data_IF_775918503536
#
_entry.id   IF_775918503536
#
_cell.length_a   1.000
_cell.length_b   1.000
_cell.length_c   1.000
_cell.angle_alpha   90.00
_cell.angle_beta   90.00
_cell.angle_gamma   90.00
#
_symmetry.space_group_name_H-M   'P 1'
#
loop_
_entity.id
_entity.type
_entity.pdbx_description
1 polymer ?
#
# COMPACT_ATOMS: atom_id res chain seq x y z
N UNK A 1 2.04 -22.22 -25.91
CA UNK A 1 0.57 -21.58 -25.76
C UNK A 1 0.02 -21.69 -24.28
N UNK A 2 0.81 -21.31 -23.23
CA UNK A 2 0.22 -20.71 -22.03
C UNK A 2 0.45 -19.38 -21.54
N UNK A 3 0.99 -18.86 -22.43
CA UNK A 3 1.31 -17.03 -22.72
C UNK A 3 -0.21 -16.75 -22.85
N UNK A 4 -0.95 -17.39 -23.64
CA UNK A 4 -2.47 -16.70 -24.23
C UNK A 4 -3.49 -17.20 -23.05
N UNK A 5 -3.51 -17.83 -22.13
CA UNK A 5 -4.62 -18.71 -21.61
C UNK A 5 -4.41 -17.69 -20.37
N UNK A 6 -3.47 -17.46 -19.69
CA UNK A 6 -3.03 -16.31 -18.58
C UNK A 6 -3.24 -14.70 -18.86
N UNK A 7 -3.29 -14.59 -20.10
CA UNK A 7 -3.83 -13.33 -20.62
C UNK A 7 -5.14 -12.75 -20.80
N UNK A 8 -5.99 -14.03 -21.36
CA UNK A 8 -7.58 -14.71 -21.20
C UNK A 8 -7.79 -14.15 -20.00
N UNK A 9 -7.21 -15.01 -19.48
CA UNK A 9 -8.12 -14.68 -17.47
C UNK A 9 -7.98 -13.60 -16.94
N UNK A 10 -6.55 -12.63 -17.29
CA UNK A 10 -6.62 -11.22 -16.86
C UNK A 10 -7.73 -10.55 -17.34
N UNK A 11 -8.09 -10.77 -18.05
CA UNK A 11 -9.01 -9.50 -19.04
C UNK A 11 -10.67 -9.94 -18.09
N UNK A 12 -11.02 -11.01 -17.68
CA UNK A 12 -12.18 -11.05 -17.35
C UNK A 12 -12.90 -10.53 -16.38
N UNK A 13 -12.11 -9.46 -15.70
CA UNK A 13 -13.02 -8.06 -14.97
C UNK A 13 -11.89 -7.15 -14.95
N UNK A 14 -11.40 -6.00 -15.29
CA UNK A 14 -10.87 -5.06 -15.28
C UNK A 14 -12.36 -4.08 -14.64
N UNK A 15 -12.02 -3.29 -13.68
CA UNK A 15 -13.11 -2.94 -12.78
C UNK A 15 -13.25 -1.49 -13.76
N UNK A 16 -14.91 -1.12 -13.75
CA UNK A 16 -14.65 0.21 -14.44
C UNK A 16 -13.90 1.07 -13.69
N UNK A 17 -13.78 1.94 -14.79
CA UNK A 17 -13.16 3.21 -14.60
C UNK A 17 -13.64 4.41 -13.34
N UNK A 18 -14.94 4.30 -13.74
CA UNK A 18 -16.08 4.55 -12.76
C UNK A 18 -16.01 3.97 -11.30
N UNK A 19 -15.81 3.13 -11.41
CA UNK A 19 -15.74 2.00 -9.74
C UNK A 19 -14.76 2.75 -9.14
N UNK A 20 -13.28 2.59 -9.73
CA UNK A 20 -12.37 3.30 -9.30
C UNK A 20 -12.44 4.20 -9.30
N UNK A 21 -12.62 5.27 -9.56
CA UNK A 21 -12.61 6.81 -9.35
C UNK A 21 -13.57 6.83 -7.64
N UNK A 22 -14.79 6.19 -7.71
CA UNK A 22 -15.59 6.13 -6.32
C UNK A 22 -15.25 5.75 -5.29
N UNK A 23 -13.92 4.69 -5.52
CA UNK A 23 -13.71 4.31 -4.69
C UNK A 23 -12.40 5.07 -3.82
N UNK A 24 -11.64 5.86 -5.08
CA UNK A 24 -10.00 6.97 -4.92
C UNK A 24 -11.28 7.72 -4.07
N UNK A 25 -12.41 8.38 -4.09
CA UNK A 25 -12.78 9.20 -3.60
C UNK A 25 -13.06 9.44 -2.03
N UNK A 26 -13.37 7.75 -2.05
CA UNK A 26 -13.97 7.61 -0.72
C UNK A 26 -12.42 6.94 0.53
N UNK A 27 -11.18 6.46 -0.14
CA UNK A 27 -9.88 6.56 -0.18
C UNK A 27 -9.30 8.10 0.54
N UNK A 28 -9.81 9.11 -0.17
CA UNK A 28 -9.60 10.85 -0.14
C UNK A 28 -10.21 11.33 1.42
N UNK A 29 -11.58 10.81 0.72
CA UNK A 29 -12.75 10.91 2.68
C UNK A 29 -11.54 10.32 4.06
N UNK A 30 -11.60 9.11 3.95
CA UNK A 30 -10.59 8.19 4.86
C UNK A 30 -9.10 9.18 5.37
N UNK A 31 -8.01 9.33 4.40
CA UNK A 31 -7.43 10.49 4.60
C UNK A 31 -7.48 11.80 5.18
N UNK A 32 -8.51 12.63 5.00
CA UNK A 32 -8.70 13.69 5.54
C UNK A 32 -9.85 13.40 6.81
N UNK A 33 -10.58 12.82 6.82
CA UNK A 33 -11.17 12.23 8.12
C UNK A 33 -10.15 11.78 9.07
N UNK A 34 -9.35 10.82 9.02
CA UNK A 34 -8.46 10.20 9.66
C UNK A 34 -7.50 11.52 10.36
N UNK A 35 -6.63 12.12 9.59
CA UNK A 35 -5.87 13.45 9.48
C UNK A 35 -6.35 14.70 10.58
N UNK A 36 -8.10 14.89 10.05
CA UNK A 36 -8.61 15.62 11.08
C UNK A 36 -8.76 15.30 12.46
N UNK A 37 -9.01 14.18 12.58
CA UNK A 37 -9.59 13.39 13.85
C UNK A 37 -8.00 13.13 14.51
N UNK A 38 -7.14 13.29 13.86
CA UNK A 38 -5.32 13.23 14.68
C UNK A 38 -5.07 14.52 15.10
N UNK A 39 -5.99 15.44 14.44
CA UNK A 39 -5.39 16.71 14.17
C UNK A 39 -3.60 17.07 14.00
N UNK A 40 -3.13 15.90 13.23
CA UNK A 40 -1.96 15.65 12.73
C UNK A 40 -1.74 14.54 11.53
N UNK A 41 -0.92 14.86 10.72
CA UNK A 41 -0.30 13.68 9.11
C UNK A 41 -0.40 14.78 8.56
N UNK A 42 0.08 14.02 7.37
CA UNK A 42 0.31 14.34 5.53
C UNK A 42 -0.65 14.50 4.87
N UNK A 43 -1.42 15.42 4.60
CA UNK A 43 -2.36 15.18 4.00
C UNK A 43 -2.18 15.19 2.67
N UNK A 44 -1.71 15.92 2.22
CA UNK A 44 -0.67 16.49 0.98
C UNK A 44 -0.13 15.46 0.53
N UNK A 45 0.73 14.63 0.91
CA UNK A 45 1.82 13.12 0.57
C UNK A 45 0.56 12.19 0.68
N UNK A 46 -0.41 12.36 1.07
CA UNK A 46 -1.32 11.13 1.27
C UNK A 46 -2.17 10.99 0.57
N UNK A 47 -2.99 12.56 -0.25
CA UNK A 47 -4.05 12.35 -0.81
C UNK A 47 -3.15 12.43 -2.45
N UNK A 48 -1.95 12.49 -2.59
CA UNK A 48 -0.77 12.52 -3.71
C UNK A 48 -1.32 10.92 -4.67
N UNK A 49 -0.92 10.27 -3.22
CA UNK A 49 -1.03 8.72 -3.60
C UNK A 49 -2.44 7.79 -3.48
N UNK A 50 -3.57 8.59 -4.02
CA UNK A 50 -5.09 7.93 -3.19
C UNK A 50 -5.12 7.06 -4.57
N UNK A 51 -5.29 7.74 -5.95
CA UNK A 51 -5.25 6.75 -7.42
C UNK A 51 -4.72 5.92 -7.56
N UNK A 52 -3.02 5.93 -6.54
CA UNK A 52 -2.01 4.98 -7.42
C UNK A 52 -2.47 3.65 -6.39
N UNK A 53 -2.70 3.97 -4.84
CA UNK A 53 -2.79 3.28 -3.99
C UNK A 53 -4.39 2.18 -4.77
N UNK A 54 -5.21 3.02 -4.98
CA UNK A 54 -7.02 2.09 -5.03
C UNK A 54 -6.53 1.48 -6.92
N UNK A 55 -6.01 2.31 -7.55
CA UNK A 55 -5.50 1.03 -8.88
C UNK A 55 -4.83 -0.11 -8.08
N UNK A 56 -3.48 -0.31 -7.53
CA UNK A 56 -2.77 -1.33 -6.93
C UNK A 56 -3.57 -2.11 -6.10
N UNK A 57 -4.30 -1.94 -5.41
CA UNK A 57 -5.25 -2.92 -4.04
C UNK A 57 -6.64 -2.55 -4.99
N UNK A 58 -7.04 -2.49 -6.12
CA UNK A 58 -8.35 -2.84 -6.13
C UNK A 58 -8.07 -3.77 -7.34
N UNK A 59 -7.01 -3.54 -8.37
CA UNK A 59 -6.83 -3.90 -10.32
C UNK A 59 -5.79 -4.81 -10.10
N UNK A 60 -4.33 -4.17 -9.64
CA UNK A 60 -3.53 -5.01 -10.05
C UNK A 60 -2.31 -5.73 -8.81
N UNK A 61 -2.81 -5.78 -7.61
CA UNK A 61 -2.12 -6.97 -7.08
C UNK A 61 -3.05 -7.66 -6.41
N UNK A 62 -2.21 -8.90 -6.65
CA UNK A 62 -3.06 -10.06 -6.05
C UNK A 62 -3.09 -10.33 -4.10
N UNK A 63 -3.99 -9.27 -3.62
CA UNK A 63 -4.15 -9.21 -2.25
C UNK A 63 -5.46 -10.00 -1.65
N UNK A 64 -5.88 -10.41 -0.26
CA UNK A 64 -7.08 -10.94 -0.63
C UNK A 64 -6.81 -10.60 1.73
N UNK A 65 -7.94 -9.95 1.56
CA UNK A 65 -7.89 -9.79 2.96
C UNK A 65 -8.29 -11.14 4.44
N UNK A 66 -9.16 -11.70 3.47
CA UNK A 66 -10.27 -12.27 4.18
C UNK A 66 -7.88 -13.75 4.24
N UNK A 67 -7.15 -13.63 3.60
CA UNK A 67 -5.85 -14.13 3.23
C UNK A 67 -4.99 -13.85 3.49
N UNK A 68 -4.45 -12.38 4.49
CA UNK A 68 -3.64 -11.79 4.48
C UNK A 68 -2.40 -11.98 4.30
N UNK A 69 -2.30 -13.52 4.83
CA UNK A 69 -0.77 -14.02 5.30
C UNK A 69 -0.48 -15.38 4.12
N UNK A 70 -1.56 -15.19 3.47
CA UNK A 70 -1.01 -16.32 2.09
C UNK A 70 0.35 -15.96 1.67
N UNK A 71 1.43 -16.88 1.45
CA UNK A 71 3.12 -16.28 0.80
C UNK A 71 3.42 -16.18 -0.41
N UNK A 72 2.10 -16.51 -1.11
CA UNK A 72 2.07 -16.27 -2.65
C UNK A 72 1.18 -15.05 -2.90
N UNK A 73 0.78 -13.77 -2.10
CA UNK A 73 0.28 -12.67 -2.42
C UNK A 73 1.12 -11.66 -2.37
N UNK A 74 1.16 -10.72 -3.52
CA UNK A 74 1.76 -9.48 -3.74
C UNK A 74 2.09 -8.60 -2.10
N UNK A 75 3.53 -8.07 -2.60
CA UNK A 75 3.81 -7.45 -1.22
C UNK A 75 3.58 -5.54 -1.93
N UNK A 76 3.32 -5.19 -0.87
CA UNK A 76 3.43 -3.42 -1.08
C UNK A 76 4.58 -2.58 0.09
N UNK A 77 5.46 -1.65 0.01
CA UNK A 77 6.09 -1.25 0.48
C UNK A 77 5.95 0.29 0.42
N UNK A 78 5.05 1.29 1.64
CA UNK A 78 4.96 2.58 1.28
C UNK A 78 6.10 3.34 1.98
N UNK A 79 7.33 3.33 1.10
CA UNK A 79 8.61 3.85 1.45
C UNK A 79 8.64 5.16 2.05
N UNK A 80 7.53 6.38 1.74
CA UNK A 80 7.84 7.59 1.88
C UNK A 80 6.39 7.52 3.36
N UNK A 81 6.76 6.69 4.00
CA UNK A 81 5.97 6.07 5.77
C UNK A 81 4.98 7.07 6.18
N UNK A 82 5.71 8.42 5.94
CA UNK A 82 4.41 9.64 6.25
C UNK A 82 3.31 9.82 5.41
N UNK A 83 3.22 9.16 4.71
CA UNK A 83 1.83 8.82 3.90
C UNK A 83 0.87 8.15 4.58
N UNK A 84 1.11 7.36 5.62
CA UNK A 84 0.33 5.69 5.88
C UNK A 84 -1.42 6.44 5.86
N UNK A 85 -1.98 7.18 6.57
CA UNK A 85 -3.54 7.99 5.96
C UNK A 85 -4.05 7.05 4.60
N UNK A 86 -3.17 7.35 3.69
CA UNK A 86 -3.65 6.57 2.36
C UNK A 86 -3.33 5.25 2.60
N UNK A 87 -2.68 4.74 2.96
CA UNK A 87 -2.37 3.27 2.70
C UNK A 87 -2.96 2.94 3.76
N UNK A 88 -3.62 3.24 5.11
CA UNK A 88 -4.68 2.51 5.88
C UNK A 88 -6.23 2.88 5.58
N UNK A 89 -6.20 3.81 4.46
CA UNK A 89 -7.62 4.49 4.18
C UNK A 89 -8.01 3.01 2.94
N UNK A 90 -6.82 3.11 1.84
CA UNK A 90 -7.19 1.72 1.20
C UNK A 90 -7.22 0.42 1.80
N UNK A 91 -6.61 0.03 2.74
CA UNK A 91 -6.70 -1.07 3.20
C UNK A 91 -7.90 -1.41 4.32
N UNK A 92 -8.35 -0.29 4.65
CA UNK A 92 -10.07 -0.25 5.64
C UNK A 92 -10.89 -0.71 4.08
N UNK A 93 -10.75 0.08 2.97
CA UNK A 93 -11.78 0.52 1.99
C UNK A 93 -11.88 -1.03 1.21
N UNK A 94 -10.34 -1.82 1.49
CA UNK A 94 -9.79 -2.99 0.59
C UNK A 94 -10.87 -4.02 1.72
N UNK A 95 -11.14 -4.10 3.04
CA UNK A 95 -11.94 -5.01 3.96
C UNK A 95 -10.84 -6.01 4.85
N UNK A 96 -9.30 -4.97 5.16
CA UNK A 96 -8.71 -5.20 5.85
C UNK A 96 -8.50 -5.37 7.26
N UNK A 97 -9.73 -3.87 7.55
CA UNK A 97 -10.20 -3.49 8.83
C UNK A 97 -11.13 -2.63 8.72
N UNK A 98 -11.85 -2.75 9.61
CA UNK A 98 -13.30 -1.31 9.70
C UNK A 98 -12.85 0.04 9.42
N UNK A 99 -13.57 0.31 8.49
CA UNK A 99 -13.10 1.60 8.00
C UNK A 99 -13.26 3.03 9.00
N UNK A 100 -14.32 2.91 9.75
CA UNK A 100 -14.74 3.34 11.33
C UNK A 100 -13.44 3.60 12.16
N UNK A 101 -12.71 2.55 11.88
CA UNK A 101 -11.23 2.85 12.61
C UNK A 101 -10.10 4.10 12.14
N UNK A 102 -10.46 4.27 10.94
CA UNK A 102 -9.99 5.34 10.70
C UNK A 102 -9.70 6.84 11.29
N UNK A 103 -10.55 6.86 12.35
CA UNK A 103 -11.31 8.34 12.85
C UNK A 103 -9.60 7.93 14.42
N UNK A 104 -9.13 6.82 14.83
CA UNK A 104 -8.35 6.58 15.55
C UNK A 104 -6.90 7.01 15.33
N UNK A 105 -6.75 7.19 14.35
CA UNK A 105 -5.02 7.63 13.86
C UNK A 105 -4.48 8.05 14.84
N UNK A 106 -3.37 7.79 15.42
CA UNK A 106 -2.18 8.14 16.52
C UNK A 106 -3.24 8.74 17.54
N UNK A 107 -4.38 8.13 17.77
CA UNK A 107 -4.94 8.48 19.29
C UNK A 107 -4.12 7.14 19.83
N UNK A 108 -4.10 7.38 21.61
CA UNK A 108 -3.41 6.41 22.48
C UNK A 108 -4.18 5.42 22.63
N UNK A 109 -3.56 4.26 22.37
CA UNK A 109 -4.49 2.98 22.01
C UNK A 109 -4.53 2.39 20.77
N UNK A 110 -5.00 3.20 19.75
CA UNK A 110 -4.81 3.03 18.20
C UNK A 110 -3.72 1.75 17.75
N UNK A 111 -3.87 0.92 17.16
CA UNK A 111 -3.29 0.28 15.98
C UNK A 111 -2.47 1.32 14.83
N UNK A 112 -3.67 2.14 14.62
CA UNK A 112 -3.51 3.35 13.52
C UNK A 112 -2.18 4.16 14.06
N UNK A 113 -0.86 4.09 13.81
CA UNK A 113 0.40 4.66 13.83
C UNK A 113 0.18 5.86 12.80
N UNK A 114 1.24 6.82 13.59
CA UNK A 114 1.50 7.81 12.50
C UNK A 114 2.44 7.39 11.10
N UNK A 115 2.84 6.50 10.93
CA UNK A 115 3.62 5.44 10.26
C UNK A 115 3.43 3.60 10.33
N UNK A 116 3.29 3.12 8.88
CA UNK A 116 3.22 1.83 8.90
C UNK A 116 3.80 1.08 9.92
N UNK A 117 3.03 0.32 10.59
CA UNK A 117 4.03 -0.84 11.44
C UNK A 117 3.36 -2.30 11.07
N UNK A 118 4.41 -2.79 10.86
CA UNK A 118 4.36 -4.31 10.81
C UNK A 118 2.92 -4.70 11.95
N UNK A 119 2.34 -5.48 11.21
CA UNK A 119 0.84 -6.34 12.90
C UNK A 119 0.08 -5.57 12.22
N UNK A 120 0.17 -4.41 11.98
CA UNK A 120 -1.62 -3.45 11.27
C UNK A 120 -1.72 -4.60 9.76
N UNK A 121 -3.09 -5.33 9.63
CA UNK A 121 -3.38 -5.91 8.70
C UNK A 121 -3.38 -5.11 7.69
N UNK A 122 -2.62 -6.32 6.52
CA UNK A 122 -2.31 -5.67 5.26
C UNK A 122 -0.84 -4.84 4.90
N UNK A 123 0.20 -4.76 5.91
CA UNK A 123 1.10 -3.77 6.16
C UNK A 123 2.17 -4.55 6.01
N UNK A 124 3.10 -4.72 5.03
CA UNK A 124 4.19 -5.85 5.34
C UNK A 124 5.29 -5.21 5.69
N UNK A 125 5.60 -3.93 5.75
CA UNK A 125 6.69 -3.12 6.24
C UNK A 125 6.59 -2.40 7.17
N UNK A 126 7.28 -2.08 8.33
CA UNK A 126 7.50 -0.50 8.70
C UNK A 126 8.11 0.27 8.28
N UNK A 127 7.60 1.25 7.83
CA UNK A 127 8.23 2.24 7.34
C UNK A 127 8.56 3.83 7.74
N UNK A 128 9.13 4.36 7.79
CA UNK A 128 9.08 6.65 8.14
C UNK A 128 10.51 7.02 7.91
N UNK A 129 11.78 6.40 8.34
CA UNK A 129 12.87 6.88 7.89
C UNK A 129 12.81 6.72 6.34
N UNK A 130 12.76 7.63 5.30
CA UNK A 130 13.01 7.89 3.88
C UNK A 130 14.26 6.63 2.87
N UNK A 131 14.08 6.58 2.26
CA UNK A 131 14.73 5.97 1.31
C UNK A 131 15.45 4.50 2.05
N UNK A 132 14.75 4.23 3.14
CA UNK A 132 14.61 2.64 3.89
C UNK A 132 14.03 1.53 3.27
N UNK A 133 12.97 1.91 2.95
CA UNK A 133 11.67 1.07 2.44
C UNK A 133 12.05 0.49 1.15
N UNK A 134 12.58 1.23 0.15
CA UNK A 134 13.10 0.36 -1.53
C UNK A 134 14.14 -0.38 -1.03
N UNK A 135 14.94 -0.35 -0.02
CA UNK A 135 15.99 -1.50 0.41
C UNK A 135 15.12 -2.69 0.65
N UNK A 136 14.11 -2.62 2.01
CA UNK A 136 13.25 -3.88 2.22
C UNK A 136 12.28 -4.49 0.92
N UNK A 137 12.39 -3.47 -0.10
CA UNK A 137 11.24 -4.44 -0.86
C UNK A 137 11.64 -4.95 -2.08
N UNK A 138 13.65 -4.63 -2.17
CA UNK A 138 14.58 -5.10 -2.92
C UNK A 138 14.75 -6.43 -2.08
N UNK A 139 14.96 -6.29 -1.08
CA UNK A 139 15.00 -7.70 -0.19
C UNK A 139 13.99 -9.22 -0.11
N UNK A 140 12.71 -8.50 -0.42
CA UNK A 140 11.49 -8.89 -0.35
C UNK A 140 11.41 -10.10 -2.05
N UNK A 141 12.06 -8.68 -2.68
CA UNK A 141 12.10 -9.37 -3.83
C UNK A 141 13.07 -10.38 -4.18
N UNK A 142 14.30 -10.04 -4.11
CA UNK A 142 14.86 -11.41 -4.01
C UNK A 142 14.82 -12.60 -3.05
N UNK A 143 14.20 -12.22 -2.01
CA UNK A 143 13.88 -13.00 -1.24
C UNK A 143 12.73 -14.24 -1.89
N UNK A 144 11.86 -13.76 -3.35
CA UNK A 144 10.77 -14.40 -3.44
C UNK A 144 11.27 -15.12 -4.85
N UNK A 145 12.26 -14.46 -5.65
CA UNK A 145 13.19 -15.27 -6.79
C UNK A 145 13.70 -16.57 -6.27
N UNK A 146 14.48 -16.21 -4.99
CA UNK A 146 15.35 -17.34 -4.20
C UNK A 146 14.32 -18.83 -3.84
N UNK A 147 13.29 -18.03 -3.52
CA UNK A 147 12.14 -18.80 -3.08
C UNK A 147 11.14 -19.68 -4.73
N UNK A 148 11.50 -19.28 -5.86
CA UNK A 148 10.81 -19.37 -6.86
C UNK A 148 9.23 -19.05 -6.91
N UNK A 149 8.79 -18.07 -5.74
CA UNK A 149 7.90 -17.56 -5.64
C UNK A 149 7.24 -16.47 -7.14
N UNK A 150 6.17 -16.59 -7.46
CA UNK A 150 5.59 -15.55 -8.63
C UNK A 150 4.80 -14.14 -8.31
N UNK A 151 5.27 -13.81 -6.92
CA UNK A 151 4.27 -12.83 -6.47
C UNK A 151 5.18 -11.53 -6.83
N UNK A 152 4.47 -10.51 -6.88
CA UNK A 152 5.16 -8.88 -7.26
C UNK A 152 5.78 -8.37 -6.05
N UNK A 153 6.61 -7.56 -6.11
CA UNK A 153 6.80 -6.19 -5.05
C UNK A 153 6.68 -5.07 -5.05
N UNK A 154 6.20 -4.34 -4.66
CA UNK A 154 5.41 -2.75 -4.85
C UNK A 154 6.12 -1.96 -4.63
N UNK A 155 6.47 -0.79 -4.77
CA UNK A 155 6.97 0.12 -3.49
C UNK A 155 6.63 1.99 -4.16
N UNK A 156 6.48 2.57 -3.09
CA UNK A 156 5.98 3.67 -3.57
C UNK A 156 6.77 4.72 -2.47
N UNK A 157 7.14 5.61 -3.68
CA UNK A 157 8.27 6.82 -2.99
C UNK A 157 7.60 8.16 -3.01
N UNK A 158 8.20 8.99 -2.41
CA UNK A 158 8.02 10.32 -2.45
C UNK A 158 9.36 10.65 -3.64
N UNK A 159 8.74 12.00 -3.94
CA UNK A 159 9.48 12.79 -5.16
C UNK A 159 10.91 13.09 -4.81
N UNK A 160 10.64 13.47 -3.25
CA UNK A 160 11.77 14.03 -2.41
C UNK A 160 12.76 13.20 -2.17
N UNK A 161 12.10 12.05 -1.46
CA UNK A 161 12.36 10.89 -1.12
C UNK A 161 13.74 9.84 -2.00
N UNK A 162 13.15 10.34 -3.31
CA UNK A 162 14.19 9.48 -4.44
C UNK A 162 15.99 10.43 -4.43
N UNK A 163 15.83 11.95 -3.80
CA UNK A 163 16.80 12.24 -3.63
C UNK A 163 18.38 11.84 -2.56
N UNK A 164 17.30 10.66 -1.67
CA UNK A 164 18.22 9.96 -0.49
C UNK A 164 18.99 9.02 -1.45
N UNK A 165 20.65 8.88 -1.08
CA UNK A 165 21.34 8.05 -1.67
C UNK A 165 21.24 6.43 -1.53
N UNK A 166 20.69 6.13 -0.32
CA UNK A 166 20.36 4.73 -0.10
C UNK A 166 19.08 4.35 -1.18
N UNK A 167 17.98 5.35 -1.90
CA UNK A 167 17.13 4.77 -3.19
C UNK A 167 18.10 4.57 -4.43
N UNK A 168 19.13 4.58 -4.52
CA UNK A 168 20.23 4.51 -5.51
C UNK A 168 21.21 3.49 -5.52
N UNK A 169 21.34 3.56 -4.18
CA UNK A 169 22.06 1.93 -3.21
C UNK A 169 21.05 0.89 -4.04
N UNK A 170 19.96 1.01 -3.27
CA UNK A 170 19.03 -0.06 -3.78
C UNK A 170 18.34 -0.40 -5.02
N UNK A 171 18.76 0.57 -6.26
CA UNK A 171 18.69 0.60 -7.28
C UNK A 171 19.99 -0.05 -7.96
N UNK A 172 21.07 -0.16 -7.21
CA UNK A 172 21.95 -0.80 -8.06
C UNK A 172 22.17 -2.52 -7.53
#
# INVERSE_FOLDING_TARGET
NKTNVLSSIRKEKLMEILELQKIANEVRKGIVTSTHSAKAGHPGGSLSAADILTYLYFEEMNVNPQDDKNPDRDRFVLSKGHAAPALYSVLAHKGFFPVEDLVTLRHIGSYLQGHPCIGIPGVDMSTGSLGQGVSAAVGMAIAGKLDKKDYNVFALLGDGEIQEGQVWEAAM
#
